data_IF_395459112036
#
_entry.id   IF_395459112036
#
_cell.length_a   1.000
_cell.length_b   1.000
_cell.length_c   1.000
_cell.angle_alpha   90.00
_cell.angle_beta   90.00
_cell.angle_gamma   90.00
#
_symmetry.space_group_name_H-M   'P 1'
#
loop_
_entity.id
_entity.type
_entity.pdbx_description
1 polymer ?
#
# COMPACT_ATOMS: atom_id res chain seq x y z
N UNK A 1 -23.10 15.91 -18.12
CA UNK A 1 -22.22 15.29 -18.10
C UNK A 1 -21.03 14.56 -18.84
N UNK A 2 -19.65 15.41 -18.62
CA UNK A 2 -18.63 14.70 -19.10
C UNK A 2 -18.78 13.85 -19.33
N UNK A 3 -18.43 13.20 -20.83
CA UNK A 3 -17.90 11.66 -20.85
C UNK A 3 -16.87 10.99 -20.84
N UNK A 4 -16.12 10.70 -19.39
CA UNK A 4 -14.95 10.60 -19.73
C UNK A 4 -14.49 9.05 -20.31
N UNK A 5 -13.34 8.90 -21.30
CA UNK A 5 -13.02 7.52 -21.24
C UNK A 5 -12.39 6.16 -20.65
N UNK A 6 -13.05 5.55 -20.07
CA UNK A 6 -12.63 4.44 -19.12
C UNK A 6 -11.96 3.40 -19.65
N UNK A 7 -10.31 3.08 -19.21
CA UNK A 7 -9.63 2.08 -19.54
C UNK A 7 -10.14 0.66 -18.79
N UNK A 8 -9.50 -0.33 -19.70
CA UNK A 8 -9.93 -1.54 -19.57
C UNK A 8 -10.28 -1.94 -17.95
N UNK A 9 -9.22 -1.65 -17.23
CA UNK A 9 -9.17 -1.67 -15.90
C UNK A 9 -10.61 -1.23 -15.06
N UNK A 10 -10.45 0.06 -15.65
CA UNK A 10 -11.84 0.73 -14.76
C UNK A 10 -12.98 0.09 -15.36
N UNK A 11 -13.14 -0.73 -16.89
CA UNK A 11 -13.90 -1.82 -16.95
C UNK A 11 -14.53 -2.53 -15.96
N UNK A 12 -13.45 -3.34 -15.76
CA UNK A 12 -13.53 -4.37 -14.70
C UNK A 12 -13.86 -4.18 -13.28
N UNK A 13 -13.36 -3.04 -13.08
CA UNK A 13 -13.75 -2.69 -11.34
C UNK A 13 -15.52 -2.77 -11.75
N UNK A 14 -15.96 -1.56 -12.22
CA UNK A 14 -17.57 -1.35 -12.71
C UNK A 14 -18.63 -2.58 -12.77
N UNK A 15 -17.74 -4.25 -13.39
CA UNK A 15 -18.89 -5.22 -13.46
C UNK A 15 -18.26 -5.50 -12.15
N UNK A 16 -17.27 -5.79 -11.21
CA UNK A 16 -17.04 -6.10 -10.00
C UNK A 16 -18.32 -5.00 -9.05
N UNK A 17 -17.97 -4.02 -9.09
CA UNK A 17 -19.00 -3.33 -8.35
C UNK A 17 -20.09 -3.56 -8.71
N UNK A 18 -20.77 -3.57 -10.05
CA UNK A 18 -22.20 -4.20 -10.44
C UNK A 18 -22.72 -5.07 -9.89
N UNK A 19 -22.11 -6.36 -9.85
CA UNK A 19 -22.13 -8.01 -9.61
C UNK A 19 -22.13 -8.09 -7.70
N UNK A 20 -21.56 -7.36 -7.20
CA UNK A 20 -21.75 -7.01 -5.90
C UNK A 20 -23.21 -6.89 -4.84
N UNK A 21 -23.61 -5.30 -6.17
CA UNK A 21 -24.72 -4.57 -5.31
C UNK A 21 -26.03 -5.50 -5.72
N UNK A 22 -26.01 -6.16 -6.88
CA UNK A 22 -26.69 -7.23 -7.78
C UNK A 22 -27.11 -8.19 -6.27
N UNK A 23 -25.98 -9.26 -5.85
CA UNK A 23 -25.74 -10.19 -5.05
C UNK A 23 -26.06 -9.48 -3.71
N UNK A 24 -26.29 -8.27 -3.39
CA UNK A 24 -27.14 -7.38 -2.03
C UNK A 24 -28.66 -7.58 -2.80
N UNK A 25 -28.88 -7.31 -3.70
CA UNK A 25 -30.22 -6.51 -4.33
C UNK A 25 -31.11 -8.33 -3.96
N UNK A 26 -30.53 -9.12 -4.47
CA UNK A 26 -30.99 -10.62 -4.57
C UNK A 26 -31.09 -11.21 -3.39
N UNK A 27 -30.62 -10.84 -2.26
CA UNK A 27 -30.43 -11.08 -0.80
C UNK A 27 -31.68 -10.65 -0.06
N UNK A 28 -31.38 -9.37 -0.03
CA UNK A 28 -32.22 -8.42 0.29
C UNK A 28 -31.89 -7.94 1.82
N UNK A 29 -29.94 -8.21 2.21
CA UNK A 29 -29.39 -7.79 2.95
C UNK A 29 -28.21 -7.71 2.64
N UNK A 30 -27.82 -6.24 3.50
CA UNK A 30 -26.32 -5.76 3.51
C UNK A 30 -25.16 -7.76 3.94
N UNK A 31 -24.27 -7.53 2.75
CA UNK A 31 -23.56 -8.48 2.94
C UNK A 31 -22.62 -7.98 3.47
N UNK A 32 -21.83 -6.41 4.00
CA UNK A 32 -21.41 -6.25 4.70
C UNK A 32 -21.90 -5.19 5.64
N UNK A 33 -21.52 -4.62 7.09
CA UNK A 33 -22.66 -3.13 7.80
C UNK A 33 -21.89 -2.33 6.92
N UNK A 34 -22.64 -1.56 7.04
CA UNK A 34 -21.93 0.24 6.69
C UNK A 34 -21.14 0.77 7.65
N UNK A 35 -21.00 0.20 9.06
CA UNK A 35 -20.31 0.78 9.68
C UNK A 35 -18.35 0.45 9.06
N UNK A 36 -18.67 -0.62 8.31
CA UNK A 36 -17.46 -1.01 8.04
C UNK A 36 -16.76 -0.40 6.53
N UNK A 37 -16.97 0.47 6.18
CA UNK A 37 -17.05 1.51 5.02
C UNK A 37 -15.35 0.65 4.32
N UNK A 38 -14.06 0.25 5.20
CA UNK A 38 -12.95 0.16 4.26
C UNK A 38 -12.97 -1.29 3.73
N UNK A 39 -13.61 -2.21 4.40
CA UNK A 39 -14.16 -3.75 3.81
C UNK A 39 -15.18 -3.77 3.23
N UNK A 40 -16.12 -3.06 2.93
CA UNK A 40 -17.03 -3.01 1.80
C UNK A 40 -16.65 -2.19 0.40
N UNK A 41 -15.38 -0.97 0.82
CA UNK A 41 -15.02 -0.90 -0.35
C UNK A 41 -14.10 -1.63 -1.04
N UNK A 42 -13.28 -2.23 -0.33
CA UNK A 42 -12.38 -3.86 -0.62
C UNK A 42 -13.61 -5.12 -1.45
N UNK A 43 -14.29 -4.97 -1.37
CA UNK A 43 -15.06 -5.85 -1.41
C UNK A 43 -15.91 -5.87 -2.33
N UNK A 44 -16.77 -4.53 -2.70
CA UNK A 44 -17.45 -4.17 -4.02
C UNK A 44 -16.07 -3.69 -5.61
N UNK A 45 -14.70 -3.36 -4.87
CA UNK A 45 -13.67 -2.69 -5.80
C UNK A 45 -12.63 -4.10 -5.99
N UNK A 46 -13.19 -5.19 -5.42
CA UNK A 46 -12.19 -6.27 -5.78
C UNK A 46 -10.05 -6.00 -5.16
N UNK A 47 -10.08 -4.96 -3.84
CA UNK A 47 -8.95 -4.72 -3.91
C UNK A 47 -8.79 -4.73 -2.46
N UNK A 48 -7.56 -5.12 -1.96
CA UNK A 48 -7.30 -5.42 -0.57
C UNK A 48 -7.42 -4.04 0.52
N UNK A 49 -7.95 -4.44 1.66
CA UNK A 49 -8.30 -3.52 2.32
C UNK A 49 -6.71 -2.47 2.79
N UNK A 50 -5.58 -2.91 2.52
CA UNK A 50 -4.91 -2.15 2.86
C UNK A 50 -4.60 -1.45 1.67
N UNK A 51 -4.82 -1.91 0.47
CA UNK A 51 -4.74 -0.90 -0.65
C UNK A 51 -5.72 -0.03 -0.90
N UNK A 52 -6.95 -0.10 -0.31
CA UNK A 52 -8.08 1.22 0.20
C UNK A 52 -7.63 2.10 1.04
N UNK A 53 -6.91 1.53 2.36
CA UNK A 53 -6.65 2.24 3.32
C UNK A 53 -5.18 3.01 2.78
N UNK A 54 -4.26 2.75 1.68
CA UNK A 54 -3.26 3.43 1.54
C UNK A 54 -4.54 4.65 0.21
N UNK A 55 -4.68 4.71 -0.68
CA UNK A 55 -5.31 5.00 -1.29
C UNK A 55 -6.48 6.18 -0.59
N UNK A 56 -6.83 5.94 0.08
CA UNK A 56 -7.84 6.85 1.16
C UNK A 56 -6.96 7.80 2.26
N UNK A 57 -5.77 7.36 2.49
CA UNK A 57 -4.54 8.45 3.10
C UNK A 57 -4.11 9.31 1.83
N UNK A 58 -3.56 8.72 0.85
CA UNK A 58 -3.16 9.80 -0.41
C UNK A 58 -4.15 10.49 -0.70
N UNK A 59 -5.08 9.98 -0.91
CA UNK A 59 -6.50 11.24 -0.91
C UNK A 59 -6.73 12.20 0.09
N UNK A 60 -6.16 12.00 1.39
CA UNK A 60 -6.61 13.11 2.52
C UNK A 60 -5.21 14.04 2.15
N UNK A 61 -3.70 13.31 2.06
CA UNK A 61 -2.58 14.08 1.40
C UNK A 61 -2.83 15.09 0.29
N UNK A 62 -3.64 14.45 -1.24
CA UNK A 62 -3.75 15.07 -1.74
C UNK A 62 -4.56 16.48 -2.05
N UNK A 63 -5.88 16.05 -1.32
CA UNK A 63 -6.74 17.49 -0.53
C UNK A 63 -5.95 18.26 0.01
N UNK A 64 -4.61 18.23 0.79
CA UNK A 64 -4.19 19.17 1.69
C UNK A 64 -3.37 19.52 0.62
N UNK A 65 -3.11 18.76 -0.01
CA UNK A 65 -1.89 19.48 -0.89
C UNK A 65 -2.01 20.34 -2.36
N UNK A 66 -3.25 20.00 -2.58
CA UNK A 66 -4.30 20.22 -3.99
C UNK A 66 -3.36 19.36 -5.24
N UNK A 67 -2.43 18.05 -4.78
CA UNK A 67 -1.76 17.54 -5.78
C UNK A 67 -2.80 16.38 -6.11
N UNK A 68 -2.17 16.26 -7.37
CA UNK A 68 -3.15 15.24 -8.25
C UNK A 68 -2.97 13.19 -7.48
N UNK A 69 -4.05 12.56 -7.16
CA UNK A 69 -3.58 11.57 -6.50
C UNK A 69 -3.14 10.60 -8.36
N UNK A 70 -1.76 10.81 -8.02
CA UNK A 70 -1.03 9.79 -9.20
C UNK A 70 -0.75 8.28 -9.08
N UNK A 71 -1.13 7.11 -10.10
CA UNK A 71 -1.04 6.11 -10.17
C UNK A 71 0.73 5.58 -10.46
N UNK A 72 1.41 5.07 -9.31
CA UNK A 72 2.66 4.34 -9.99
C UNK A 72 3.92 5.64 -9.43
N UNK A 73 3.61 6.43 -8.45
CA UNK A 73 4.36 7.44 -7.78
C UNK A 73 5.77 6.31 -7.00
N UNK A 74 6.97 6.83 -7.68
CA UNK A 74 8.26 6.68 -7.17
C UNK A 74 7.70 7.31 -5.84
N UNK A 75 8.54 5.82 -4.72
CA UNK A 75 8.52 6.36 -3.72
C UNK A 75 10.18 6.31 -3.07
N UNK A 76 10.07 7.26 -1.99
CA UNK A 76 11.38 7.70 -1.73
C UNK A 76 12.49 5.96 -1.35
N UNK A 77 12.99 5.73 -1.74
CA UNK A 77 13.70 4.45 -1.12
C UNK A 77 14.75 5.30 -0.59
N UNK A 78 15.11 4.33 0.68
CA UNK A 78 16.04 4.88 1.46
C UNK A 78 17.32 4.23 1.33
N UNK A 79 18.14 5.46 0.77
CA UNK A 79 19.48 5.48 0.48
C UNK A 79 20.45 4.59 1.02
N UNK A 80 21.21 3.36 0.31
CA UNK A 80 22.15 2.30 1.11
C UNK A 80 23.18 3.42 1.65
N UNK A 81 23.50 3.23 3.01
CA UNK A 81 24.68 4.28 3.41
C UNK A 81 25.89 3.58 2.25
N UNK A 82 26.80 4.96 1.63
CA UNK A 82 28.12 4.48 0.97
C UNK A 82 29.01 4.03 2.03
N UNK A 83 29.61 3.16 1.85
CA UNK A 83 30.80 2.16 2.83
C UNK A 83 31.64 2.49 1.71
N UNK A 84 33.28 3.08 2.33
CA UNK A 84 34.33 3.01 1.81
C UNK A 84 34.78 1.56 1.91
N UNK A 85 35.69 1.07 1.32
CA UNK A 85 36.41 -0.39 1.99
C UNK A 85 37.46 -0.23 3.29
N UNK A 86 37.59 0.85 3.63
CA UNK A 86 38.40 1.21 4.74
C UNK A 86 37.08 0.97 6.00
N UNK A 87 35.83 1.63 5.66
CA UNK A 87 35.15 1.34 6.80
C UNK A 87 34.42 0.02 7.28
N UNK A 88 34.13 -0.90 5.71
CA UNK A 88 33.90 -1.95 5.41
C UNK A 88 35.02 -2.95 6.64
N UNK A 89 36.07 -2.44 6.43
CA UNK A 89 37.12 -3.04 6.84
C UNK A 89 37.23 -3.29 8.64
N UNK A 90 36.79 -2.16 8.76
CA UNK A 90 36.91 -1.55 10.41
C UNK A 90 35.34 -1.90 10.98
N UNK A 91 34.30 -2.27 10.26
CA UNK A 91 33.20 -2.98 10.36
C UNK A 91 33.93 -4.20 11.01
N UNK A 92 33.97 -4.78 10.00
CA UNK A 92 34.46 -6.39 9.78
C UNK A 92 35.29 -6.64 11.28
N UNK A 93 36.25 -5.81 11.29
CA UNK A 93 37.49 -6.16 12.73
C UNK A 93 36.56 -5.66 13.41
N UNK A 94 35.49 -4.71 14.05
CA UNK A 94 35.15 -4.79 15.25
C UNK A 94 33.79 -5.85 15.00
N UNK A 95 33.34 -6.64 14.05
CA UNK A 95 32.32 -7.64 14.14
C UNK A 95 33.18 -8.63 14.96
N UNK A 96 34.33 -9.28 13.79
CA UNK A 96 35.03 -9.91 14.21
C UNK A 96 35.46 -10.08 15.92
N UNK A 97 36.25 -8.92 16.20
CA UNK A 97 36.74 -8.84 17.64
C UNK A 97 35.40 -9.08 19.00
N UNK A 98 34.42 -8.88 18.72
CA UNK A 98 33.00 -8.95 19.34
C UNK A 98 32.54 -10.44 19.59
N UNK A 99 32.66 -11.24 18.06
CA UNK A 99 32.18 -12.54 18.02
C UNK A 99 33.04 -13.66 18.45
N UNK A 100 34.20 -12.82 17.84
CA UNK A 100 35.33 -14.66 17.72
C UNK A 100 36.42 -14.30 19.16
N UNK A 101 36.38 -12.94 19.23
CA UNK A 101 37.42 -12.66 20.29
C UNK A 101 37.11 -12.78 22.13
N UNK A 102 36.10 -11.40 22.31
CA UNK A 102 35.52 -11.54 22.95
C UNK A 102 34.71 -12.72 23.70
N UNK A 103 34.08 -13.17 22.43
CA UNK A 103 32.62 -14.00 22.27
C UNK A 103 31.91 -13.52 23.42
N UNK A 104 31.46 -12.51 22.92
CA UNK A 104 30.03 -11.55 23.38
C UNK A 104 29.29 -11.54 22.67
N UNK A 105 27.72 -12.28 22.80
CA UNK A 105 26.46 -11.74 21.33
C UNK A 105 25.80 -10.72 22.28
N UNK A 106 25.55 -10.29 21.22
CA UNK A 106 24.17 -8.50 21.57
C UNK A 106 23.25 -9.77 22.40
N UNK A 107 22.66 -8.37 23.53
CA UNK A 107 21.57 -9.37 24.71
C UNK A 107 20.56 -8.45 24.03
#
# INVERSE_FOLDING_TARGET
MERTVIKSEGHKMILIVKEFCELESKSKELLIPLKNVQMRIAAMTGVSVNTVSRITKEGKIAASTSNKITPGKSRPQTKKVDLDDFELSAIRQKIHFFYVVKKSYPR
#
